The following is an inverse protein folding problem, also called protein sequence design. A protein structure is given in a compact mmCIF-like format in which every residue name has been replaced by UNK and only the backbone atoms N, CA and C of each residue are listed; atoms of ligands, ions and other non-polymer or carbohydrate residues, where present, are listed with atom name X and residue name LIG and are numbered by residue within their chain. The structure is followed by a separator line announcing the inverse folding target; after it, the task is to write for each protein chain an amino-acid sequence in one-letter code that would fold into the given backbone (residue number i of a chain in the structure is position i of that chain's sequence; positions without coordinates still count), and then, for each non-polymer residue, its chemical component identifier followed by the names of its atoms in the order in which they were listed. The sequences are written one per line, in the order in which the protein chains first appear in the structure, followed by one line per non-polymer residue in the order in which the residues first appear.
data_IF_370597176213
#
_entry.id   IF_370597176213
#
_cell.length_a   1.000
_cell.length_b   1.000
_cell.length_c   1.000
_cell.angle_alpha   90.00
_cell.angle_beta   90.00
_cell.angle_gamma   90.00
#
_symmetry.space_group_name_H-M   'P 1'
#
loop_
_entity.id
_entity.type
_entity.pdbx_description
1 polymer ?
#
# COMPACT_ATOMS: atom_id res chain seq x y z
N UNK A 1 16.81 11.46 12.88
CA UNK A 1 15.31 10.62 13.72
C UNK A 1 14.43 10.81 12.73
N UNK A 2 13.51 11.76 12.48
CA UNK A 2 12.56 12.51 11.20
C UNK A 2 12.67 11.31 9.98
N UNK A 3 14.05 11.76 9.31
CA UNK A 3 14.05 11.34 8.14
C UNK A 3 14.21 9.60 8.30
N UNK A 4 14.71 9.22 9.15
CA UNK A 4 15.17 7.96 9.17
C UNK A 4 13.97 6.69 9.16
N UNK A 5 12.68 7.42 10.06
CA UNK A 5 11.46 6.94 9.73
C UNK A 5 10.92 7.18 8.42
N UNK A 6 10.74 8.20 7.87
CA UNK A 6 10.12 8.01 6.44
C UNK A 6 10.92 7.23 5.89
N UNK A 7 11.96 6.80 5.61
CA UNK A 7 12.64 6.15 4.96
C UNK A 7 12.57 4.56 4.90
N UNK A 8 12.15 4.46 6.51
CA UNK A 8 11.87 2.60 6.97
C UNK A 8 10.12 2.41 6.17
N UNK A 9 9.50 3.50 6.98
CA UNK A 9 7.86 3.33 6.21
C UNK A 9 7.97 3.62 4.72
N UNK A 10 8.75 4.21 4.07
CA UNK A 10 9.04 4.03 2.76
C UNK A 10 9.41 2.58 1.89
N UNK A 11 10.06 1.90 2.52
CA UNK A 11 10.76 0.77 2.40
C UNK A 11 9.88 -0.92 2.56
N UNK A 12 9.77 0.00 3.83
CA UNK A 12 8.56 -1.38 4.37
C UNK A 12 8.08 -2.17 3.63
N UNK A 13 7.14 -2.02 2.96
CA UNK A 13 6.47 -2.45 1.64
C UNK A 13 7.21 -3.42 1.23
N UNK A 14 7.79 -3.09 0.15
CA UNK A 14 9.24 -3.76 -0.71
C UNK A 14 9.72 -4.80 -0.36
N UNK A 15 9.85 -4.47 1.33
CA UNK A 15 10.68 -6.11 2.44
C UNK A 15 9.47 -6.53 2.41
N UNK A 16 7.83 -6.25 2.67
CA UNK A 16 7.27 -7.35 3.22
C UNK A 16 6.63 -8.09 2.12
N UNK A 17 6.74 -7.27 0.76
CA UNK A 17 6.66 -8.18 -0.69
C UNK A 17 7.56 -9.25 -0.73
N UNK A 18 8.64 -8.56 -0.68
CA UNK A 18 9.87 -9.56 -0.89
C UNK A 18 9.58 -10.97 0.14
N UNK A 19 9.53 -10.77 1.42
CA UNK A 19 9.32 -11.45 1.94
C UNK A 19 8.04 -12.65 2.01
N UNK A 20 7.09 -12.11 1.90
CA UNK A 20 5.63 -12.87 0.83
C UNK A 20 6.33 -13.88 -0.36
N UNK A 21 6.63 -12.94 -1.57
CA UNK A 21 7.71 -13.91 -2.91
C UNK A 21 8.33 -14.96 -2.01
N UNK A 22 9.06 -15.18 -1.18
CA UNK A 22 9.81 -15.73 -0.84
C UNK A 22 9.04 -17.13 -0.15
N UNK A 23 7.92 -16.86 0.77
CA UNK A 23 6.69 -18.14 1.31
C UNK A 23 6.10 -18.43 0.44
N UNK A 24 5.61 -17.65 -0.95
CA UNK A 24 4.85 -18.00 -1.65
C UNK A 24 4.68 -19.25 -2.35
N UNK A 25 6.19 -20.31 -2.45
CA UNK A 25 6.32 -21.28 -2.90
C UNK A 25 5.82 -22.12 -1.88
N UNK A 26 5.02 -22.01 -0.56
CA UNK A 26 5.24 -22.72 0.80
C UNK A 26 3.81 -22.43 0.93
N UNK A 27 3.34 -21.75 0.68
CA UNK A 27 1.86 -20.93 1.25
C UNK A 27 0.70 -20.48 0.28
N UNK A 28 -0.02 -21.02 0.41
CA UNK A 28 -1.29 -20.95 -0.65
C UNK A 28 -2.14 -19.48 -0.35
N UNK A 29 -1.71 -19.09 1.49
CA UNK A 29 -2.10 -18.15 1.53
C UNK A 29 -1.18 -16.52 1.34
N UNK A 30 0.23 -16.80 1.61
CA UNK A 30 1.21 -15.85 0.69
C UNK A 30 1.06 -15.77 -0.38
N UNK A 31 0.51 -16.75 -1.52
CA UNK A 31 0.66 -16.56 -2.69
C UNK A 31 -0.95 -15.90 -3.34
N UNK A 32 -1.68 -15.83 -2.70
CA UNK A 32 -3.32 -15.06 -2.80
C UNK A 32 -2.62 -13.53 -2.07
N UNK A 33 -2.23 -13.27 -1.06
CA UNK A 33 -2.04 -12.01 -0.75
C UNK A 33 -1.03 -11.65 -1.74
N UNK A 34 0.20 -11.77 -2.16
CA UNK A 34 1.36 -11.34 -3.19
C UNK A 34 0.09 -11.31 -4.42
N UNK A 35 -1.08 -12.06 -5.28
CA UNK A 35 -1.97 -11.37 -5.76
C UNK A 35 -2.45 -10.10 -5.52
N UNK A 36 -2.89 -9.94 -4.80
CA UNK A 36 -3.81 -9.29 -4.23
C UNK A 36 -2.76 -7.83 -4.14
N UNK A 37 -1.81 -7.76 -3.80
CA UNK A 37 -0.40 -6.74 -3.96
C UNK A 37 -0.49 -6.84 -5.09
N UNK A 38 0.03 -7.48 -5.97
CA UNK A 38 0.14 -6.66 -7.41
C UNK A 38 -0.75 -6.79 -8.04
N UNK A 39 -2.01 -6.79 -7.91
CA UNK A 39 -3.58 -6.13 -8.88
C UNK A 39 -3.65 -4.81 -8.63
N UNK A 40 -3.46 -4.48 -6.87
CA UNK A 40 -3.68 -3.37 -6.35
C UNK A 40 -2.88 -2.08 -7.02
N UNK A 41 -1.49 -2.61 -6.89
CA UNK A 41 -0.02 -1.73 -7.33
C UNK A 41 -0.66 -1.32 -8.38
N UNK A 42 -0.66 -2.49 -9.53
CA UNK A 42 -1.00 -2.18 -11.07
C UNK A 42 -1.92 -1.49 -11.24
N UNK A 43 -3.49 -1.58 -10.87
CA UNK A 43 -4.32 -0.53 -10.43
C UNK A 43 -4.50 0.74 -10.05
N UNK A 44 -3.20 1.11 -9.00
CA UNK A 44 -3.19 2.29 -8.57
C UNK A 44 -2.83 2.90 -9.42
N UNK A 45 -1.51 1.95 -10.19
CA UNK A 45 -0.55 3.16 -11.26
C UNK A 45 -1.08 3.23 -12.11
N UNK A 46 -2.30 2.69 -12.98
CA UNK A 46 -3.13 3.13 -13.75
C UNK A 46 -4.18 4.06 -13.63
N UNK A 47 -4.65 4.47 -12.26
CA UNK A 47 -4.85 5.73 -11.77
C UNK A 47 -4.32 6.60 -11.36
N UNK A 48 -2.81 6.33 -11.12
CA UNK A 48 -2.13 7.48 -11.29
C UNK A 48 -2.11 8.10 -12.47
N UNK A 49 -1.72 7.28 -13.58
CA UNK A 49 -1.54 7.84 -14.95
C UNK A 49 -2.68 8.83 -15.54
N UNK A 50 -4.03 8.31 -15.29
CA UNK A 50 -5.16 8.72 -15.31
C UNK A 50 -5.24 10.32 -14.40
N UNK A 51 -5.24 10.00 -13.41
CA UNK A 51 -5.79 11.00 -12.37
C UNK A 51 -4.63 12.61 -12.89
N UNK A 52 -3.54 12.11 -12.83
CA UNK A 52 -2.38 13.10 -13.02
C UNK A 52 -2.09 13.96 -11.81
N UNK A 53 -2.67 13.91 -10.68
CA UNK A 53 -2.82 14.72 -9.44
C UNK A 53 -1.10 15.01 -9.17
N UNK A 54 -0.60 16.06 -9.01
CA UNK A 54 0.53 16.45 -8.51
C UNK A 54 0.86 16.66 -7.45
N UNK A 55 2.43 16.15 -6.88
CA UNK A 55 2.51 16.05 -5.46
C UNK A 55 2.60 17.54 -4.73
N UNK A 56 2.41 17.93 -3.62
CA UNK A 56 2.46 19.27 -3.02
C UNK A 56 3.88 19.73 -2.32
N UNK A 57 4.95 18.12 -2.60
CA UNK A 57 6.36 18.83 -2.55
C UNK A 57 7.28 18.35 -3.26
N UNK A 58 7.69 19.20 -4.43
CA UNK A 58 9.03 18.60 -5.07
C UNK A 58 10.34 18.67 -4.92
N UNK A 59 10.74 18.62 -3.75
CA UNK A 59 11.97 19.41 -3.18
C UNK A 59 13.13 18.38 -3.28
N UNK A 60 12.75 16.82 -3.08
CA UNK A 60 13.68 16.13 -2.12
C UNK A 60 13.81 14.58 -2.46
N UNK A 61 13.09 14.52 -3.49
CA UNK A 61 13.36 12.49 -3.79
C UNK A 61 13.03 11.89 -5.36
N UNK A 62 14.11 11.79 -5.81
CA UNK A 62 14.76 11.00 -6.99
C UNK A 62 13.53 9.46 -7.05
N UNK A 63 13.29 8.87 -6.11
CA UNK A 63 12.67 7.73 -6.25
C UNK A 63 11.40 7.77 -6.29
N UNK A 64 10.43 8.70 -6.50
CA UNK A 64 9.33 8.90 -6.15
C UNK A 64 8.58 9.12 -7.24
N UNK A 65 6.91 8.34 -7.80
CA UNK A 65 6.39 8.71 -8.92
C UNK A 65 5.86 10.36 -8.98
N UNK A 66 6.04 10.87 -10.07
CA UNK A 66 5.00 12.36 -10.54
C UNK A 66 3.81 12.68 -9.92
N UNK A 67 3.16 11.39 -9.51
CA UNK A 67 1.85 11.37 -9.49
C UNK A 67 1.49 11.35 -7.63
N UNK A 68 0.27 11.56 -7.00
CA UNK A 68 0.28 11.43 -5.74
C UNK A 68 -1.17 10.74 -5.65
N UNK A 69 -2.20 10.28 -6.59
CA UNK A 69 -2.94 9.92 -6.32
C UNK A 69 -3.51 8.26 -6.69
N UNK A 70 -3.56 7.68 -6.09
CA UNK A 70 -4.16 7.28 -4.96
C UNK A 70 -2.65 6.73 -4.06
N UNK A 71 -2.43 7.15 -2.92
CA UNK A 71 -1.99 6.47 -2.08
C UNK A 71 -1.32 4.98 -2.44
N UNK A 72 -0.44 4.74 -2.84
CA UNK A 72 -0.30 2.92 -3.20
C UNK A 72 0.79 2.57 -1.82
N UNK A 73 1.28 3.22 -0.65
CA UNK A 73 1.59 2.67 0.87
C UNK A 73 0.23 2.62 1.39
N UNK A 74 -0.67 3.20 1.38
CA UNK A 74 -2.05 2.86 2.28
C UNK A 74 -2.87 2.07 1.69
N UNK A 75 -2.70 2.16 0.63
CA UNK A 75 -3.52 0.59 -0.28
C UNK A 75 -2.48 -0.20 0.14
N UNK A 76 -1.20 -0.61 -0.08
CA UNK A 76 -0.71 -2.06 0.63
C UNK A 76 -0.99 -2.27 2.06
N UNK A 77 -0.56 -1.13 2.66
CA UNK A 77 -0.73 -1.45 4.24
C UNK A 77 -2.00 -1.66 4.83
N UNK A 78 -2.91 -1.37 4.12
CA UNK A 78 -4.55 -1.33 4.22
C UNK A 78 -4.73 -2.95 4.03
N UNK A 79 -4.86 -3.23 2.96
CA UNK A 79 -4.29 -4.77 2.47
C UNK A 79 -3.77 -5.84 3.19
N UNK A 80 -2.49 -5.54 3.54
CA UNK A 80 -1.89 -6.46 4.84
C UNK A 80 -2.27 -6.51 5.93
N UNK A 81 -3.10 -5.46 6.30
CA UNK A 81 -3.95 -4.87 7.87
C UNK A 81 -5.01 -6.00 7.90
N UNK A 82 -6.19 -6.19 6.29
CA UNK A 82 -7.08 -7.12 6.38
C UNK A 82 -6.96 -8.46 6.23
N UNK A 83 -5.67 -9.01 5.70
CA UNK A 83 -5.03 -9.88 5.44
C UNK A 83 -4.37 -10.47 6.88
N UNK A 84 -4.00 -9.67 7.87
CA UNK A 84 -3.02 -10.16 9.19
C UNK A 84 -4.04 -10.46 10.35
N UNK A 85 -3.97 -11.18 11.04
CA UNK A 85 -4.35 -11.62 12.52
C UNK A 85 -3.57 -11.12 13.69
N UNK A 86 -2.62 -10.30 13.61
CA UNK A 86 -1.70 -9.65 14.34
C UNK A 86 -1.59 -8.24 14.56
N UNK A 87 -1.83 -7.97 16.23
CA UNK A 87 -1.97 -6.43 16.46
C UNK A 87 -1.10 -6.14 15.87
N UNK A 88 0.43 -6.22 16.13
CA UNK A 88 1.80 -6.01 16.15
C UNK A 88 1.23 -5.10 14.74
N UNK A 89 1.07 -6.14 13.82
CA UNK A 89 1.16 -5.52 12.08
C UNK A 89 0.23 -4.61 12.20
N UNK A 90 -1.48 -4.09 12.62
CA UNK A 90 -2.22 -3.43 12.79
C UNK A 90 -1.64 -1.81 12.67
N UNK A 91 -0.91 -1.96 14.41
CA UNK A 91 -0.20 -0.91 14.68
C UNK A 91 1.12 -0.11 13.89
N UNK A 92 1.48 -1.17 12.97
CA UNK A 92 2.95 -0.91 12.26
C UNK A 92 1.96 -0.46 11.19
N UNK A 93 1.24 -0.52 10.78
CA UNK A 93 0.82 -0.65 9.22
C UNK A 93 0.31 0.88 9.23
N UNK A 94 -0.58 1.12 10.60
CA UNK A 94 -2.01 2.34 10.89
C UNK A 94 -0.20 3.45 11.02
N UNK A 95 0.85 3.02 11.53
CA UNK A 95 1.91 4.09 11.90
C UNK A 95 2.50 4.15 10.20
N UNK A 96 2.55 3.44 9.38
CA UNK A 96 2.67 3.27 8.09
C UNK A 96 2.04 4.55 7.10
N UNK A 97 0.60 4.37 7.39
CA UNK A 97 -0.57 5.23 6.81
C UNK A 97 -0.22 6.66 7.40
N UNK A 98 -0.35 6.63 8.32
CA UNK A 98 0.07 8.13 9.19
C UNK A 98 1.10 9.05 8.61
N UNK A 99 2.16 8.31 9.13
CA UNK A 99 3.48 8.85 8.07
C UNK A 99 3.36 9.03 6.44
N UNK A 100 2.43 8.58 5.72
CA UNK A 100 2.04 9.52 4.66
C UNK A 100 1.56 11.04 4.76
N UNK A 101 0.86 10.81 5.66
CA UNK A 101 0.11 12.35 6.19
C UNK A 101 1.01 13.25 6.61
N UNK A 102 1.87 12.50 7.75
CA UNK A 102 2.70 13.23 8.81
C UNK A 102 4.01 14.07 8.11
N UNK A 103 4.35 13.65 7.23
CA UNK A 103 5.57 13.94 6.33
C UNK A 103 4.93 14.58 4.71
N UNK A 104 3.99 15.02 5.13
CA UNK A 104 3.20 15.43 4.03
C UNK A 104 3.61 14.97 2.35
N UNK A 105 3.22 13.85 2.16
CA UNK A 105 3.50 12.85 0.99
C UNK A 105 2.40 12.85 0.24
N UNK A 106 1.16 12.88 1.04
CA UNK A 106 -0.12 12.77 0.27
C UNK A 106 -1.32 13.35 1.42
N UNK A 107 -2.08 13.77 0.80
CA UNK A 107 -3.48 14.24 1.25
C UNK A 107 -4.18 13.55 1.75
N UNK A 108 -4.91 14.14 2.75
CA UNK A 108 -6.01 13.21 3.31
C UNK A 108 -7.09 12.34 2.56
N UNK A 109 -7.19 12.86 1.65
CA UNK A 109 -8.02 12.43 0.13
C UNK A 109 -7.20 11.19 -0.21
N UNK A 110 -5.86 11.54 -0.60
CA UNK A 110 -5.51 10.37 -1.77
C UNK A 110 -5.09 9.00 -0.94
N UNK A 111 -4.93 9.60 0.51
CA UNK A 111 -5.16 8.18 1.52
C UNK A 111 -6.31 7.91 1.89
N UNK A 112 -7.19 8.35 2.08
CA UNK A 112 -8.68 7.68 2.66
C UNK A 112 -8.98 7.04 1.18
N UNK A 113 -8.82 7.53 -0.02
CA UNK A 113 -9.30 6.71 -1.40
C UNK A 113 -8.79 5.46 -1.24
N UNK A 114 -7.26 5.68 -0.85
CA UNK A 114 -6.55 4.58 -0.90
C UNK A 114 -7.08 3.44 0.23
N UNK A 115 -7.04 3.88 0.92
CA UNK A 115 -8.01 3.23 1.98
C UNK A 115 -9.72 2.22 1.97
N UNK A 116 -10.19 3.53 1.18
CA UNK A 116 -11.44 2.58 1.00
C UNK A 116 -11.18 1.67 -0.45
N UNK A 117 -10.38 2.35 -1.46
CA UNK A 117 -9.90 1.23 -2.61
C UNK A 117 -9.37 0.01 -2.17
N UNK A 118 -8.48 -0.54 -1.26
CA UNK A 118 -8.14 -1.16 -0.61
C UNK A 118 -9.24 -2.40 0.05
N UNK A 119 -10.39 -1.97 0.48
CA UNK A 119 -11.29 -2.10 1.21
C UNK A 119 -12.52 -3.00 0.45
N UNK A 120 -12.79 -1.64 -0.87
CA UNK A 120 -13.55 -2.75 -1.43
C UNK A 120 -12.50 -3.82 -2.79
N UNK A 121 -11.80 -3.47 -2.86
CA UNK A 121 -10.99 -4.29 -3.47
C UNK A 121 -10.45 -5.86 -2.96
N UNK A 122 -10.17 -5.91 -1.72
CA UNK A 122 -10.12 -6.99 -0.83
C UNK A 122 -11.69 -7.63 -0.92
N UNK A 123 -12.44 -7.18 -0.56
CA UNK A 123 -14.15 -7.59 -0.72
C UNK A 123 -14.39 -8.06 -1.88
N UNK A 124 -14.40 -7.56 -3.19
CA UNK A 124 -14.57 -7.72 -4.47
C UNK A 124 -13.82 -9.34 -4.66
N UNK A 125 -12.59 -9.27 -4.71
CA UNK A 125 -11.35 -10.33 -4.54
C UNK A 125 -12.03 -11.36 -3.74
N UNK A 126 -12.26 -11.24 -2.58
CA UNK A 126 -12.65 -12.80 -1.52
C UNK A 126 -14.15 -13.02 -2.09
N UNK A 127 -14.69 -12.26 -2.50
CA UNK A 127 -16.68 -12.83 -3.04
C UNK A 127 -16.41 -13.15 -4.84
N UNK A 128 -15.68 -12.76 -5.39
CA UNK A 128 -15.72 -13.08 -7.01
C UNK A 128 -14.35 -14.84 -6.98
N UNK A 129 -13.44 -14.38 -6.10
CA UNK A 129 -11.95 -14.82 -6.86
C UNK A 129 -12.04 -16.38 -6.39
N UNK A 130 -12.11 -16.03 -4.96
CA UNK A 130 -12.17 -17.50 -3.75
C UNK A 130 -13.24 -18.29 -3.89
N UNK A 131 -14.46 -17.80 -4.52
CA UNK A 131 -15.81 -18.25 -4.54
C UNK A 131 -15.49 -20.09 -5.40
N UNK A 132 -15.07 -19.50 -6.28
CA UNK A 132 -14.41 -21.02 -7.52
C UNK A 132 -12.89 -21.17 -7.40
#
# INVERSE_FOLDING_TARGET
MLCFFDIFFTLLPPFIFIYHLYFMLFSSEDLILVYKMIISFLFALFIKQYSRSERHSDKYYIYRSKYSFPSTHSIFYTLYILNSKNIFIYILCSLGIYSRLFFKHHTNKDVLCGIVFAMVFDRIYNTMILKH
#
